data_IF_193597558608
#
_entry.id   IF_193597558608
#
_cell.length_a   1.000
_cell.length_b   1.000
_cell.length_c   1.000
_cell.angle_alpha   90.00
_cell.angle_beta   90.00
_cell.angle_gamma   90.00
#
_symmetry.space_group_name_H-M   'P 1'
#
loop_
_entity.id
_entity.type
_entity.pdbx_description
1 polymer ?
#
# COMPACT_ATOMS: atom_id res chain seq x y z
N UNK A 1 16.33 6.89 -10.84
CA UNK A 1 16.43 8.03 -10.10
C UNK A 1 14.32 8.65 -10.84
N UNK A 2 13.73 8.60 -9.33
CA UNK A 2 12.50 8.39 -9.15
C UNK A 2 12.18 10.22 -9.70
N UNK A 3 11.19 10.17 -10.31
CA UNK A 3 10.93 11.37 -11.02
C UNK A 3 9.26 11.63 -10.20
N UNK A 4 8.96 12.94 -9.73
CA UNK A 4 7.67 13.18 -9.35
C UNK A 4 7.01 13.83 -11.03
N UNK A 5 5.49 13.56 -11.06
CA UNK A 5 4.89 13.57 -12.06
C UNK A 5 3.49 14.05 -11.68
N UNK A 6 3.47 15.52 -12.60
CA UNK A 6 2.28 16.36 -12.46
C UNK A 6 0.72 15.40 -12.61
N UNK A 7 0.18 15.80 -11.43
CA UNK A 7 -1.38 15.13 -11.80
C UNK A 7 -2.20 15.60 -13.11
N UNK A 8 -2.55 15.09 -13.91
CA UNK A 8 -3.55 15.06 -14.92
C UNK A 8 -4.63 15.34 -14.71
N UNK A 9 -5.52 14.12 -13.51
CA UNK A 9 -6.75 13.94 -13.74
C UNK A 9 -6.62 14.04 -12.01
N UNK A 10 -8.13 14.61 -11.78
CA UNK A 10 -8.51 14.54 -10.18
C UNK A 10 -8.23 13.35 -9.46
N UNK A 11 -8.59 12.02 -10.21
CA UNK A 11 -8.61 10.51 -9.69
C UNK A 11 -6.77 9.83 -9.13
N UNK A 12 -6.27 9.96 -8.74
CA UNK A 12 -5.29 9.11 -8.71
C UNK A 12 -5.47 7.67 -9.70
N UNK A 13 -5.87 6.87 -9.39
CA UNK A 13 -5.95 5.40 -10.26
C UNK A 13 -6.13 5.89 -11.74
N UNK A 14 -6.57 6.82 -12.42
CA UNK A 14 -6.51 7.63 -13.89
C UNK A 14 -5.08 7.78 -14.38
N UNK A 15 -4.56 8.79 -13.32
CA UNK A 15 -2.99 9.24 -13.43
C UNK A 15 -1.91 8.01 -13.15
N UNK A 16 -1.95 6.27 -12.51
CA UNK A 16 -1.38 5.89 -12.29
C UNK A 16 -1.06 5.43 -13.57
N UNK A 17 -2.63 4.79 -13.82
CA UNK A 17 -3.20 3.66 -15.25
C UNK A 17 -2.06 4.69 -16.37
N UNK A 18 -2.51 6.14 -16.74
CA UNK A 18 -1.93 7.09 -17.76
C UNK A 18 -0.64 6.63 -17.35
N UNK A 19 0.62 6.87 -16.53
CA UNK A 19 1.67 6.72 -16.38
C UNK A 19 2.29 5.28 -16.44
N UNK A 20 1.65 4.41 -15.81
CA UNK A 20 1.82 3.19 -16.28
C UNK A 20 1.81 2.51 -18.02
N UNK A 21 0.98 2.87 -18.67
CA UNK A 21 0.84 2.80 -19.84
C UNK A 21 1.56 3.45 -20.74
N UNK A 22 2.40 4.52 -20.26
CA UNK A 22 3.32 5.27 -21.24
C UNK A 22 4.66 4.36 -20.55
N UNK A 23 5.28 3.65 -19.68
CA UNK A 23 6.33 3.01 -19.01
C UNK A 23 6.20 1.75 -19.38
N UNK A 24 5.21 1.22 -19.56
CA UNK A 24 5.29 -0.38 -19.93
C UNK A 24 5.95 -1.21 -20.96
N UNK A 25 6.34 -0.60 -21.88
CA UNK A 25 7.44 -0.86 -23.04
C UNK A 25 9.00 -0.39 -22.39
N UNK A 26 8.84 -0.04 -21.37
CA UNK A 26 9.97 0.57 -20.88
C UNK A 26 10.81 -0.70 -20.88
N UNK A 27 12.42 -1.00 -21.20
CA UNK A 27 12.92 -2.10 -21.47
C UNK A 27 13.94 -2.30 -19.67
N UNK A 28 13.91 -0.76 -19.01
CA UNK A 28 14.71 -0.78 -17.69
C UNK A 28 13.68 -0.96 -16.54
N UNK A 29 14.60 -0.38 -15.68
CA UNK A 29 13.61 -0.13 -14.21
C UNK A 29 13.24 1.76 -14.41
N UNK A 30 11.99 1.63 -14.39
CA UNK A 30 11.61 3.09 -14.17
C UNK A 30 10.44 3.55 -12.71
N UNK A 31 11.17 4.69 -12.50
CA UNK A 31 10.21 4.47 -11.03
C UNK A 31 9.78 6.47 -11.23
N UNK A 32 8.14 6.47 -10.43
CA UNK A 32 7.72 7.56 -10.39
C UNK A 32 6.89 7.85 -9.01
N UNK A 33 6.75 9.37 -8.64
CA UNK A 33 5.64 9.52 -7.76
C UNK A 33 4.39 10.36 -8.33
N UNK A 34 2.91 10.49 -7.87
CA UNK A 34 2.45 11.22 -8.37
C UNK A 34 2.86 12.73 -7.49
N UNK A 35 2.11 13.83 -7.71
CA UNK A 35 2.58 15.20 -6.96
C UNK A 35 1.26 14.87 -5.85
N UNK A 36 1.52 15.29 -4.79
CA UNK A 36 0.30 15.11 -3.60
C UNK A 36 -0.18 13.62 -3.40
N UNK A 37 0.97 12.61 -3.48
CA UNK A 37 0.03 11.44 -3.45
C UNK A 37 0.17 11.37 -1.62
N UNK A 38 -1.23 11.15 -0.93
CA UNK A 38 -1.28 10.99 0.40
C UNK A 38 -0.89 10.24 0.87
N UNK A 39 -0.57 8.87 0.25
CA UNK A 39 0.05 7.60 0.78
C UNK A 39 1.56 7.86 0.66
N UNK A 40 1.89 8.91 0.39
CA UNK A 40 3.61 9.19 -0.36
C UNK A 40 4.05 8.16 -1.13
N UNK A 41 3.42 7.21 -2.10
CA UNK A 41 4.11 6.06 -2.76
C UNK A 41 5.13 6.42 -3.82
N UNK A 42 5.86 5.52 -3.91
CA UNK A 42 6.91 5.48 -5.19
C UNK A 42 6.14 4.31 -5.72
N UNK A 43 6.08 4.49 -7.38
CA UNK A 43 5.69 3.70 -8.37
C UNK A 43 6.74 2.92 -8.83
N UNK A 44 7.01 1.67 -9.06
CA UNK A 44 8.09 1.44 -9.81
C UNK A 44 7.75 0.07 -11.11
N UNK A 45 7.72 0.96 -12.37
CA UNK A 45 7.79 -0.34 -13.77
C UNK A 45 9.16 -0.68 -14.10
N UNK A 46 8.67 -2.29 -14.06
CA UNK A 46 9.51 -3.56 -14.24
C UNK A 46 8.80 -4.32 -14.87
N UNK A 47 9.56 -5.13 -15.73
CA UNK A 47 8.92 -6.15 -16.93
C UNK A 47 7.53 -6.18 -16.90
N UNK A 48 7.23 -4.96 -17.68
CA UNK A 48 5.64 -5.24 -17.58
C UNK A 48 4.65 -5.06 -17.05
N UNK A 49 5.30 -4.27 -15.76
CA UNK A 49 4.62 -4.99 -14.54
C UNK A 49 4.23 -3.27 -13.56
N UNK A 50 3.66 -2.89 -12.71
CA UNK A 50 3.43 -1.92 -11.93
C UNK A 50 3.38 -2.61 -10.30
N UNK A 51 4.34 -1.84 -10.02
CA UNK A 51 4.90 -1.69 -8.52
C UNK A 51 4.14 -0.71 -7.85
N UNK A 52 4.43 -0.84 -6.22
CA UNK A 52 4.28 0.12 -5.32
C UNK A 52 4.97 -0.05 -4.24
N UNK A 53 4.90 0.99 -3.38
CA UNK A 53 5.99 1.75 -2.00
C UNK A 53 5.58 2.34 -1.23
N UNK A 54 5.27 2.49 -0.24
CA UNK A 54 5.22 3.82 0.58
C UNK A 54 7.03 4.32 0.71
N UNK A 55 7.24 5.70 0.53
CA UNK A 55 8.78 6.07 0.42
C UNK A 55 8.49 6.13 1.99
N UNK A 56 9.44 5.49 2.96
CA UNK A 56 9.17 5.29 4.24
C UNK A 56 10.56 6.25 4.51
N UNK A 57 11.21 7.20 3.33
CA UNK A 57 12.93 7.71 3.76
C UNK A 57 13.95 6.94 4.28
N UNK A 58 13.82 5.90 4.17
CA UNK A 58 14.58 4.29 5.27
C UNK A 58 16.06 4.33 4.49
N UNK A 59 17.33 4.56 5.01
CA UNK A 59 18.42 4.76 4.42
C UNK A 59 19.14 3.59 4.32
N UNK A 60 18.61 2.37 4.10
CA UNK A 60 19.12 0.98 4.52
C UNK A 60 18.32 -0.21 4.40
N UNK A 61 18.36 -0.33 2.93
CA UNK A 61 17.70 -1.55 2.39
C UNK A 61 17.12 -0.99 0.92
N UNK A 62 17.45 -2.42 0.06
CA UNK A 62 16.32 -2.17 -1.18
C UNK A 62 14.70 -2.54 -0.90
N UNK A 63 14.17 -0.96 -1.18
CA UNK A 63 12.80 -1.05 -0.48
C UNK A 63 11.70 -2.16 -1.60
N UNK A 64 11.53 -2.90 -0.32
CA UNK A 64 10.22 -3.84 -1.48
C UNK A 64 9.35 -3.33 -2.02
N UNK A 65 8.91 -3.80 -3.47
CA UNK A 65 7.93 -3.44 -4.21
C UNK A 65 6.62 -4.63 -4.44
N UNK A 66 6.01 -4.33 -4.29
CA UNK A 66 4.72 -5.10 -4.06
C UNK A 66 3.84 -4.66 -5.49
N UNK A 67 2.97 -5.55 -5.84
CA UNK A 67 2.25 -5.54 -7.83
C UNK A 67 1.51 -5.44 -7.64
N UNK A 68 0.96 -4.07 -8.03
CA UNK A 68 -0.13 -3.51 -8.32
C UNK A 68 -0.77 -4.24 -9.46
N UNK A 69 -0.57 -4.36 -10.27
CA UNK A 69 -1.31 -4.53 -11.79
C UNK A 69 0.11 -4.63 -12.72
N UNK A 70 -0.27 -5.90 -13.52
CA UNK A 70 0.48 -6.05 -15.12
C UNK A 70 -0.44 -5.43 -16.41
N UNK A 71 0.10 -5.32 -17.37
CA UNK A 71 -0.49 -4.81 -18.77
C UNK A 71 -1.65 -5.96 -19.09
N UNK A 72 -1.83 -7.48 -18.80
CA UNK A 72 -3.13 -7.96 -18.61
C UNK A 72 -3.94 -8.29 -17.34
N UNK A 73 -3.84 -7.62 -16.40
CA UNK A 73 -4.70 -7.49 -15.39
C UNK A 73 -4.93 -6.04 -14.49
N UNK A 74 -5.18 -5.35 -15.35
CA UNK A 74 -5.84 -3.47 -15.39
C UNK A 74 -7.05 -4.13 -14.41
N UNK A 75 -7.95 -5.11 -14.54
CA UNK A 75 -9.45 -5.26 -13.95
C UNK A 75 -9.68 -4.52 -12.37
N UNK A 76 -8.48 -4.53 -11.68
CA UNK A 76 -9.15 -3.94 -10.48
C UNK A 76 -8.55 -2.58 -10.51
N UNK A 77 -8.03 -2.02 -11.04
CA UNK A 77 -7.76 -0.75 -11.14
C UNK A 77 -8.65 0.26 -11.80
N UNK A 78 -9.29 -0.51 -13.02
CA UNK A 78 -10.36 -0.19 -13.71
C UNK A 78 -11.91 -0.35 -12.93
N UNK A 79 -12.15 -1.51 -12.23
CA UNK A 79 -13.02 -1.59 -11.08
C UNK A 79 -13.05 -0.27 -10.08
N UNK A 80 -11.85 -0.06 -9.89
CA UNK A 80 -11.81 1.03 -8.85
C UNK A 80 -12.50 2.31 -9.00
N UNK A 81 -12.22 2.90 -10.45
CA UNK A 81 -12.63 3.50 -11.44
C UNK A 81 -14.15 3.93 -11.62
N UNK A 82 -14.52 3.14 -12.17
CA UNK A 82 -16.19 2.33 -11.87
C UNK A 82 -16.93 2.62 -10.66
N UNK A 83 -16.28 1.90 -9.49
CA UNK A 83 -16.76 1.84 -8.32
C UNK A 83 -17.74 2.81 -7.71
N UNK A 84 -19.11 2.88 -7.71
CA UNK A 84 -19.59 4.16 -6.93
C UNK A 84 -19.55 4.12 -5.28
N UNK A 85 -18.53 3.48 -5.22
CA UNK A 85 -18.52 3.68 -3.11
C UNK A 85 -17.96 4.93 -2.56
N UNK A 86 -17.92 5.11 -0.95
CA UNK A 86 -17.25 6.42 -0.86
C UNK A 86 -16.30 5.58 -0.49
N UNK A 87 -15.30 6.99 -0.14
CA UNK A 87 -14.09 6.65 0.26
C UNK A 87 -13.87 5.81 1.94
N UNK A 88 -15.24 6.00 2.86
CA UNK A 88 -15.78 5.09 3.89
C UNK A 88 -15.44 3.51 3.71
N UNK A 89 -15.98 3.36 2.90
CA UNK A 89 -16.02 1.78 2.37
C UNK A 89 -14.75 0.95 1.70
N UNK A 90 -14.39 2.07 1.21
CA UNK A 90 -12.71 1.24 0.40
C UNK A 90 -11.51 1.67 1.90
N UNK A 91 -11.91 2.67 3.11
CA UNK A 91 -11.25 2.04 4.40
C UNK A 91 -11.44 1.39 5.07
N UNK A 92 -12.56 0.80 4.93
CA UNK A 92 -13.03 -0.47 5.55
C UNK A 92 -12.55 -1.48 4.74
N UNK A 93 -12.74 -1.38 3.68
CA UNK A 93 -11.95 -2.72 2.81
C UNK A 93 -10.21 -2.78 3.22
N UNK A 94 -9.83 -1.47 3.32
CA UNK A 94 -8.26 -1.44 3.40
C UNK A 94 -8.10 -1.87 4.53
N UNK A 95 -8.78 -1.81 5.83
CA UNK A 95 -8.51 -2.08 7.49
C UNK A 95 -8.39 -3.73 7.29
N UNK A 96 -9.73 -4.30 6.82
CA UNK A 96 -10.20 -5.37 6.89
C UNK A 96 -9.43 -6.25 6.14
N UNK A 97 -8.80 -6.09 5.04
CA UNK A 97 -7.49 -6.66 4.16
C UNK A 97 -6.06 -6.21 5.29
N UNK A 98 -6.09 -5.40 5.86
CA UNK A 98 -4.86 -4.96 6.89
C UNK A 98 -4.85 -5.93 7.84
N UNK A 99 -6.01 -6.11 8.55
CA UNK A 99 -6.24 -6.50 9.77
C UNK A 99 -6.88 -7.83 9.98
N UNK A 100 -6.79 -8.37 9.14
CA UNK A 100 -7.33 -9.95 8.27
C UNK A 100 -5.99 -10.90 9.04
N UNK A 101 -7.02 -11.88 10.17
CA UNK A 101 -6.49 -12.89 11.32
C UNK A 101 -4.77 -13.41 10.04
N UNK A 102 -5.34 -13.84 8.73
CA UNK A 102 -4.69 -14.45 8.03
C UNK A 102 -3.33 -13.43 7.55
N UNK A 103 -3.59 -12.57 7.00
CA UNK A 103 -2.57 -11.32 6.85
C UNK A 103 -1.69 -11.15 8.30
N UNK A 104 -2.55 -11.26 8.99
CA UNK A 104 -1.72 -11.31 10.52
C UNK A 104 -0.65 -12.33 11.16
N UNK A 105 -1.26 -13.82 10.45
CA UNK A 105 -0.69 -14.40 10.48
C UNK A 105 0.71 -15.09 9.70
N UNK A 106 0.51 -14.33 8.71
CA UNK A 106 1.69 -14.21 7.80
C UNK A 106 3.09 -13.26 8.01
N UNK A 107 2.26 -12.23 9.05
CA UNK A 107 3.43 -10.99 9.49
C UNK A 107 3.88 -12.12 10.55
N UNK A 108 3.05 -12.62 11.78
CA UNK A 108 3.71 -13.08 12.68
C UNK A 108 4.64 -13.92 11.62
N UNK A 109 4.60 -15.17 11.06
CA UNK A 109 5.74 -15.93 10.62
C UNK A 109 7.18 -15.52 9.54
N UNK A 110 6.49 -14.60 9.44
CA UNK A 110 7.36 -13.16 8.71
C UNK A 110 8.50 -13.14 9.87
N UNK A 111 8.14 -12.99 10.87
CA UNK A 111 8.92 -12.10 11.98
C UNK A 111 9.30 -13.43 12.57
N UNK A 112 8.82 -14.58 12.25
CA UNK A 112 9.56 -16.01 12.90
C UNK A 112 10.53 -16.60 12.18
N UNK A 113 10.87 -15.61 11.37
CA UNK A 113 11.44 -15.93 10.59
C UNK A 113 11.39 -16.87 9.40
N UNK A 114 10.26 -17.38 9.10
CA UNK A 114 9.79 -18.21 8.29
C UNK A 114 9.78 -17.88 6.93
N UNK A 115 9.65 -18.60 5.44
CA UNK A 115 9.76 -18.57 4.55
C UNK A 115 8.92 -19.54 3.85
N UNK A 116 8.12 -20.09 4.77
CA UNK A 116 6.66 -20.82 3.80
C UNK A 116 5.75 -20.61 3.34
N UNK A 117 5.53 -19.23 4.16
CA UNK A 117 4.83 -18.54 3.08
C UNK A 117 4.62 -17.10 2.69
N UNK A 118 6.25 -16.80 2.55
CA UNK A 118 6.32 -15.70 2.11
C UNK A 118 5.80 -15.26 0.53
N UNK A 119 5.19 -16.27 -0.16
CA UNK A 119 4.44 -16.06 -1.24
C UNK A 119 3.70 -15.43 -1.22
N UNK A 120 2.72 -16.25 -0.51
CA UNK A 120 1.25 -15.36 -0.08
C UNK A 120 1.13 -14.18 0.91
N UNK A 121 2.33 -14.06 1.66
CA UNK A 121 2.87 -12.46 2.83
C UNK A 121 2.22 -11.60 1.50
N UNK A 122 3.45 -11.96 0.39
CA UNK A 122 3.54 -10.40 -0.46
C UNK A 122 2.45 -10.51 -1.47
N UNK A 123 1.79 -11.41 -2.04
CA UNK A 123 0.27 -11.18 -2.43
C UNK A 123 -0.83 -10.34 -1.36
N UNK A 124 -0.69 -11.10 -0.42
CA UNK A 124 -1.65 -9.81 1.12
C UNK A 124 -1.27 -8.31 0.72
N UNK A 125 0.10 -8.49 0.91
CA UNK A 125 0.61 -6.96 1.10
C UNK A 125 0.50 -6.00 -0.24
N UNK A 126 0.84 -7.22 -1.58
CA UNK A 126 0.06 -6.70 -2.90
C UNK A 126 -1.33 -6.19 -2.55
N UNK A 127 -2.06 -6.99 -2.26
CA UNK A 127 -3.42 -6.47 -2.21
C UNK A 127 -3.58 -4.80 -1.45
N UNK A 128 -3.17 -5.21 -0.01
CA UNK A 128 -2.95 -4.31 0.77
C UNK A 128 -2.76 -2.96 -0.40
N UNK A 129 -1.99 -3.00 -0.53
CA UNK A 129 -1.08 -1.49 -1.45
C UNK A 129 -2.24 -1.06 -2.15
N UNK A 130 -3.11 -1.98 -3.50
CA UNK A 130 -3.90 -1.74 -4.23
C UNK A 130 -5.01 -1.23 -4.12
N UNK A 131 -5.77 -1.70 -2.35
CA UNK A 131 -6.87 -1.12 -2.22
C UNK A 131 -6.36 0.33 -1.42
N UNK A 132 -5.43 0.55 -0.73
CA UNK A 132 -4.75 1.68 -0.47
C UNK A 132 -4.89 2.80 -1.65
N UNK A 133 -4.29 2.34 -2.92
CA UNK A 133 -4.56 3.35 -4.05
C UNK A 133 -6.12 3.88 -4.58
N UNK A 134 -6.71 2.76 -3.87
CA UNK A 134 -8.11 3.20 -4.48
C UNK A 134 -9.07 4.40 -3.70
N UNK A 135 -8.49 5.21 -2.54
CA UNK A 135 -9.04 5.52 -1.41
C UNK A 135 -8.20 7.35 -1.89
N UNK A 136 -9.26 7.75 -2.46
CA UNK A 136 -9.28 9.26 -2.85
C UNK A 136 -8.54 10.21 -1.66
N UNK A 137 -9.47 10.31 -0.66
CA UNK A 137 -8.76 11.39 0.41
C UNK A 137 -8.93 10.30 1.58
N UNK A 138 -7.53 9.45 2.06
CA UNK A 138 -7.48 9.07 3.40
C UNK A 138 -7.36 9.59 4.20
N UNK A 139 -7.96 9.04 5.14
CA UNK A 139 -7.40 9.25 6.92
C UNK A 139 -6.27 9.02 7.44
N UNK A 140 -5.73 9.73 8.06
CA UNK A 140 -4.09 9.82 8.75
C UNK A 140 -4.13 8.49 8.79
N UNK A 141 -4.70 7.91 9.99
CA UNK A 141 -4.45 6.53 10.32
C UNK A 141 -4.64 5.70 9.33
N UNK A 142 -5.45 5.39 7.83
CA UNK A 142 -5.05 4.61 7.52
C UNK A 142 -3.87 4.77 6.41
N UNK A 143 -2.97 6.15 6.09
CA UNK A 143 -1.68 6.41 6.13
C UNK A 143 -0.86 5.94 6.64
N UNK A 144 -0.75 6.54 7.93
CA UNK A 144 0.14 5.64 8.63
C UNK A 144 0.36 4.39 9.22
N UNK A 145 -1.11 3.56 9.14
CA UNK A 145 -0.61 2.15 8.98
C UNK A 145 -0.38 1.19 7.64
N UNK A 146 -0.63 2.30 6.52
CA UNK A 146 0.49 1.33 5.60
C UNK A 146 2.25 1.73 5.70
N UNK A 147 2.24 2.69 6.13
CA UNK A 147 3.72 3.43 6.59
C UNK A 147 4.43 2.21 7.46
N UNK A 148 3.53 2.09 8.89
CA UNK A 148 4.10 0.99 9.71
C UNK A 148 4.22 -0.42 8.85
N UNK A 149 3.60 -0.73 8.10
CA UNK A 149 3.29 -2.05 7.30
C UNK A 149 4.60 -2.08 6.97
N UNK A 150 5.09 -1.54 5.61
CA UNK A 150 6.16 -1.21 4.60
C UNK A 150 7.20 -0.84 5.50
N UNK A 151 7.84 -0.13 6.63
CA UNK A 151 8.66 -0.21 7.40
C UNK A 151 9.11 -1.08 8.11
N UNK A 152 8.22 -2.14 8.93
CA UNK A 152 7.75 -4.07 9.10
C UNK A 152 8.92 -4.07 7.93
N UNK A 153 8.09 -4.37 6.64
CA UNK A 153 8.77 -4.99 5.91
C UNK A 153 10.04 -5.11 5.28
N UNK A 154 10.42 -3.90 5.50
CA UNK A 154 11.67 -3.06 4.60
C UNK A 154 12.59 -3.38 5.34
N UNK A 155 12.56 -3.64 6.93
CA UNK A 155 13.58 -4.04 7.93
C UNK A 155 14.29 -5.20 7.75
N UNK A 156 15.70 -5.00 7.73
CA UNK A 156 17.10 -5.93 7.05
C UNK A 156 16.84 -7.48 7.95
N UNK A 157 15.88 -7.23 9.12
CA UNK A 157 15.67 -8.58 10.13
C UNK A 157 14.47 -7.48 11.16
N UNK A 158 13.30 -8.87 11.05
CA UNK A 158 12.45 -8.34 12.30
C UNK A 158 12.57 -9.57 12.88
N UNK A 159 11.54 -9.49 14.05
CA UNK A 159 11.66 -10.37 15.56
C UNK A 159 9.98 -10.14 15.83
N UNK A 160 9.78 -11.16 16.70
CA UNK A 160 8.47 -11.63 17.08
C UNK A 160 7.91 -9.95 18.07
N UNK A 161 9.13 -9.14 18.40
CA UNK A 161 9.13 -8.12 19.39
C UNK A 161 8.43 -6.61 18.43
N UNK A 162 8.94 -7.05 17.14
CA UNK A 162 8.34 -5.93 15.90
C UNK A 162 7.38 -6.08 15.81
N UNK A 163 6.84 -7.57 15.41
CA UNK A 163 5.73 -7.51 15.05
C UNK A 163 4.30 -7.15 16.38
N UNK A 164 4.60 -7.38 16.96
CA UNK A 164 3.89 -7.13 18.07
C UNK A 164 3.75 -5.88 18.38
N UNK A 165 4.79 -5.10 18.24
CA UNK A 165 5.05 -3.19 17.66
C UNK A 165 3.85 -2.67 16.80
N UNK A 166 4.31 -3.70 15.74
CA UNK A 166 3.22 -3.53 14.46
C UNK A 166 1.99 -3.57 14.85
N UNK A 167 1.20 -4.54 15.38
CA UNK A 167 0.12 -4.97 15.49
C UNK A 167 0.01 -4.02 16.56
N UNK A 168 0.26 -3.39 18.07
CA UNK A 168 -0.53 -2.21 18.64
C UNK A 168 -0.32 -0.86 17.53
N UNK A 169 0.80 -0.69 16.67
CA UNK A 169 0.21 0.81 16.20
C UNK A 169 -0.80 0.47 14.99
N UNK A 170 -1.02 -0.69 14.62
CA UNK A 170 -1.84 -0.69 13.67
C UNK A 170 -3.35 -0.47 14.26
N UNK A 171 -3.94 -1.70 15.57
CA UNK A 171 -4.72 -1.40 16.23
C UNK A 171 -5.21 -0.02 17.02
N UNK A 172 -3.99 0.67 16.96
CA UNK A 172 -4.22 2.09 17.27
C UNK A 172 -4.57 3.12 16.41
N UNK A 173 -4.43 2.77 15.22
CA UNK A 173 -4.43 3.63 13.97
C UNK A 173 -6.00 2.99 13.45
N UNK A 174 -6.31 2.05 13.59
CA UNK A 174 -7.81 1.64 13.79
C UNK A 174 -8.80 2.04 14.42
N UNK A 175 -7.93 2.09 15.97
CA UNK A 175 -9.00 2.87 17.09
C UNK A 175 -9.33 4.10 16.33
N UNK A 176 -8.63 5.09 15.90
CA UNK A 176 -8.39 5.92 15.50
C UNK A 176 -9.29 6.72 14.30
N UNK A 177 -9.61 5.52 13.67
CA UNK A 177 -9.71 5.85 12.31
C UNK A 177 -11.59 5.63 12.87
N UNK A 178 -12.08 4.21 13.83
CA UNK A 178 -13.14 3.82 13.95
C UNK A 178 -13.81 5.19 14.80
N UNK A 179 -12.83 5.78 15.71
CA UNK A 179 -13.85 7.15 16.70
C UNK A 179 -13.74 8.13 15.72
N UNK A 180 -13.28 8.66 14.70
CA UNK A 180 -13.40 9.71 13.49
C UNK A 180 -14.76 9.26 13.16
N UNK A 181 -15.40 7.83 12.02
CA UNK A 181 -16.01 7.75 11.99
C UNK A 181 -17.33 7.84 12.53
N UNK A 182 -17.43 7.59 13.74
CA UNK A 182 -18.20 7.13 14.93
C UNK A 182 -18.30 8.89 15.59
N UNK A 183 -18.02 10.01 14.95
CA UNK A 183 -17.85 11.43 15.82
C UNK A 183 -17.51 11.53 16.97
N UNK A 184 -16.57 10.51 17.41
CA UNK A 184 -15.82 10.89 18.72
C UNK A 184 -14.99 11.58 19.08
N UNK A 185 -14.77 12.35 19.15
CA UNK A 185 -13.84 13.89 19.37
C UNK A 185 -12.94 13.24 21.13
N UNK A 186 -11.75 12.71 21.25
CA UNK A 186 -10.98 13.09 22.14
C UNK A 186 -10.84 13.74 23.16
N UNK A 187 -11.87 14.59 23.65
CA UNK A 187 -11.33 16.00 24.82
C UNK A 187 -10.08 15.99 25.79
#
# INVERSE_FOLDING_TARGET
>A
MTESVKNVFQNRVLDLIRNFSILKEYEGIASFKLDEDPFDMIYVVRDGKLHATVDTHQTQGDMRVYEVTETKHLETLLYFLDEDVPDSERHERFFNNLLDDYTLYLLEEHAAGDEEFKADLFGEISMIHTNAISIQEPHQAAVESLRSLDIFMNSNKVSNEDFETLISELNAQFTEYNNFTRGITND
#
